data_IF_026254215687
#
_entry.id   IF_026254215687
#
_cell.length_a   1.000
_cell.length_b   1.000
_cell.length_c   1.000
_cell.angle_alpha   90.00
_cell.angle_beta   90.00
_cell.angle_gamma   90.00
#
_symmetry.space_group_name_H-M   'P 1'
#
loop_
_entity.id
_entity.type
_entity.pdbx_description
1 polymer ?
#
# COMPACT_ATOMS: atom_id res chain seq x y z
N UNK A 1 -21.60 -7.58 22.18
CA UNK A 1 -20.53 -6.26 21.61
C UNK A 1 -19.75 -6.62 21.32
N UNK A 2 -18.56 -7.90 21.37
CA UNK A 2 -17.29 -8.64 21.38
C UNK A 2 -17.62 -8.68 19.76
N UNK A 3 -18.31 -9.60 19.27
CA UNK A 3 -18.58 -10.21 17.76
C UNK A 3 -18.29 -8.52 17.01
N UNK A 4 -19.00 -7.45 17.42
CA UNK A 4 -19.31 -5.87 16.50
C UNK A 4 -17.77 -5.51 16.54
N UNK A 5 -17.33 -5.19 17.66
CA UNK A 5 -15.86 -4.74 17.48
C UNK A 5 -14.68 -5.85 16.65
N UNK A 6 -14.83 -7.17 16.36
CA UNK A 6 -14.13 -7.78 15.85
C UNK A 6 -14.43 -7.88 14.37
N UNK A 7 -15.44 -7.65 14.18
CA UNK A 7 -16.23 -7.52 12.77
C UNK A 7 -15.44 -6.11 11.87
N UNK A 8 -15.69 -4.92 12.18
CA UNK A 8 -15.19 -3.70 12.31
C UNK A 8 -13.40 -3.60 12.70
N UNK A 9 -12.77 -4.13 13.60
CA UNK A 9 -11.28 -4.47 13.79
C UNK A 9 -10.59 -4.77 12.49
N UNK A 10 -11.70 -5.97 12.53
CA UNK A 10 -11.02 -7.24 11.32
C UNK A 10 -11.17 -6.13 9.85
N UNK A 11 -12.21 -5.52 9.11
CA UNK A 11 -12.55 -4.80 7.90
C UNK A 11 -11.50 -3.35 7.92
N UNK A 12 -11.60 -2.70 8.91
CA UNK A 12 -10.47 -1.97 9.36
C UNK A 12 -9.13 -2.27 8.74
N UNK A 13 -8.46 -2.96 9.52
CA UNK A 13 -7.10 -3.96 9.44
C UNK A 13 -7.31 -3.88 7.65
N UNK A 14 -7.56 -4.92 7.14
CA UNK A 14 -7.71 -5.38 5.55
C UNK A 14 -7.76 -4.18 4.66
N UNK A 15 -8.40 -2.97 5.12
CA UNK A 15 -8.81 -1.48 3.84
C UNK A 15 -7.39 -1.12 4.39
N UNK A 16 -6.72 -1.01 5.59
CA UNK A 16 -5.35 -0.11 5.62
C UNK A 16 -4.48 -1.08 5.33
N UNK A 17 -3.99 -2.87 5.18
CA UNK A 17 -2.89 -3.74 4.55
C UNK A 17 -3.46 -3.23 3.15
N UNK A 18 -4.83 -3.36 2.22
CA UNK A 18 -5.26 -3.26 1.08
C UNK A 18 -4.38 -1.85 0.30
N UNK A 19 -4.47 -1.07 1.35
CA UNK A 19 -3.84 0.78 0.78
C UNK A 19 -2.26 0.60 1.06
N UNK A 20 -1.51 -0.62 2.04
CA UNK A 20 -0.11 -0.81 1.94
C UNK A 20 0.52 -1.30 0.30
N UNK A 21 -0.26 -1.41 -0.77
CA UNK A 21 0.81 -1.64 -1.97
C UNK A 21 2.29 -1.00 -1.97
N UNK A 22 2.90 -1.90 -2.06
CA UNK A 22 4.38 -1.71 -2.20
C UNK A 22 4.68 -1.48 -4.16
N UNK A 23 3.80 -1.75 -4.61
CA UNK A 23 4.33 -1.35 -6.40
C UNK A 23 3.67 -0.12 -6.45
N UNK A 24 2.77 0.55 -5.36
CA UNK A 24 2.19 2.16 -6.39
C UNK A 24 3.98 3.34 -6.52
N UNK A 25 4.91 3.05 -6.06
CA UNK A 25 6.06 3.64 -6.72
C UNK A 25 7.01 2.92 -7.10
N UNK A 26 6.31 1.82 -7.99
CA UNK A 26 7.26 0.86 -9.14
C UNK A 26 7.31 1.74 -10.40
N UNK A 27 8.17 3.07 -10.52
CA UNK A 27 8.22 3.70 -12.32
C UNK A 27 9.30 2.54 -12.81
N UNK A 28 8.00 2.28 -13.97
CA UNK A 28 9.33 2.17 -15.41
C UNK A 28 9.79 2.71 -15.60
N UNK A 29 11.63 2.83 -15.55
CA UNK A 29 11.56 4.05 -16.13
C UNK A 29 12.74 3.40 -17.48
N UNK A 30 12.38 3.87 -18.74
CA UNK A 30 12.62 3.64 -20.13
C UNK A 30 13.96 4.35 -20.02
N UNK A 31 14.09 5.55 -19.81
CA UNK A 31 15.46 6.02 -20.02
C UNK A 31 16.34 6.76 -18.60
N UNK A 32 17.25 6.99 -18.52
CA UNK A 32 18.13 7.81 -17.71
C UNK A 32 19.06 8.63 -18.10
N UNK A 33 18.93 9.93 -17.78
CA UNK A 33 19.76 11.27 -17.94
C UNK A 33 20.91 10.87 -17.49
N UNK A 34 22.26 10.99 -17.94
CA UNK A 34 23.63 10.82 -17.58
C UNK A 34 23.93 12.26 -17.03
N UNK A 35 22.94 12.28 -15.85
CA UNK A 35 23.38 13.30 -14.97
C UNK A 35 24.47 13.01 -13.84
N UNK A 36 25.53 12.26 -14.44
CA UNK A 36 27.00 11.76 -13.27
C UNK A 36 27.62 12.97 -13.86
N UNK A 37 28.58 13.87 -12.60
CA UNK A 37 29.47 14.67 -12.80
C UNK A 37 30.72 14.63 -13.34
#
# INVERSE_FOLDING_TARGET
>A
MIIGVQLFMTGFIAELISRSSSERNHYVIEDRLNIDS
#
